data_IF_227420408813
#
_entry.id   IF_227420408813
#
_cell.length_a   1.000
_cell.length_b   1.000
_cell.length_c   1.000
_cell.angle_alpha   90.00
_cell.angle_beta   90.00
_cell.angle_gamma   90.00
#
_symmetry.space_group_name_H-M   'P 1'
#
loop_
_entity.id
_entity.type
_entity.pdbx_description
1 polymer ?
#
# COMPACT_ATOMS: atom_id res chain seq x y z
N UNK A 1 4.95 4.07 1.74
CA UNK A 1 4.51 4.90 2.92
C UNK A 1 3.56 3.68 3.13
N UNK A 2 2.78 4.36 3.96
CA UNK A 2 1.59 3.68 4.90
C UNK A 2 0.19 4.77 4.18
N UNK A 3 -0.97 3.60 3.86
CA UNK A 3 -2.19 4.43 3.53
C UNK A 3 -2.93 4.77 4.93
N UNK A 4 -3.57 5.95 4.83
CA UNK A 4 -3.99 6.51 5.77
C UNK A 4 -5.72 7.61 5.52
N UNK A 5 -6.53 7.05 5.04
CA UNK A 5 -7.69 8.08 4.67
C UNK A 5 -7.60 9.14 5.42
N UNK A 6 -7.70 9.35 6.10
CA UNK A 6 -8.06 10.88 6.46
C UNK A 6 -6.73 11.91 6.36
N UNK A 7 -5.61 11.29 5.73
CA UNK A 7 -4.23 11.80 4.90
C UNK A 7 -4.07 11.84 3.72
N UNK A 8 -4.61 10.98 3.36
CA UNK A 8 -4.54 10.51 1.85
C UNK A 8 -4.68 11.86 0.80
N UNK A 9 -5.59 12.70 1.14
CA UNK A 9 -6.28 14.11 0.04
C UNK A 9 -5.68 15.24 0.54
N UNK A 10 -4.30 15.29 1.80
CA UNK A 10 -4.12 16.49 2.15
C UNK A 10 -2.73 16.61 1.45
N UNK A 11 -1.71 17.71 1.74
CA UNK A 11 -0.60 17.79 1.33
C UNK A 11 0.02 17.43 2.49
N UNK A 12 1.60 17.30 1.98
CA UNK A 12 2.77 17.65 3.22
C UNK A 12 2.61 18.63 3.92
N UNK A 13 2.72 18.76 4.87
CA UNK A 13 2.59 20.12 5.92
C UNK A 13 3.63 19.93 7.09
N UNK A 14 4.10 18.27 7.02
CA UNK A 14 4.85 18.18 8.26
C UNK A 14 6.09 18.40 8.45
N UNK A 15 6.52 19.46 9.20
CA UNK A 15 7.85 20.47 9.29
C UNK A 15 8.15 20.80 10.96
N UNK A 16 9.49 20.75 11.23
CA UNK A 16 9.74 20.35 12.58
C UNK A 16 9.74 21.63 13.16
N UNK A 17 9.88 21.95 14.27
CA UNK A 17 9.51 21.21 15.36
C UNK A 17 8.33 19.69 15.07
N UNK A 18 8.16 18.68 15.00
CA UNK A 18 7.23 17.68 15.04
C UNK A 18 6.39 17.43 16.16
N UNK A 19 5.05 17.47 15.96
CA UNK A 19 4.13 16.46 17.11
C UNK A 19 4.18 15.18 16.73
N UNK A 20 3.74 14.18 17.73
CA UNK A 20 3.39 12.78 17.56
C UNK A 20 2.63 12.63 16.03
N UNK A 21 2.03 13.21 15.93
CA UNK A 21 1.01 13.08 14.86
C UNK A 21 2.06 13.37 13.60
N UNK A 22 2.29 14.53 12.94
CA UNK A 22 3.17 15.31 12.50
C UNK A 22 4.71 14.26 11.63
N UNK A 23 5.05 13.36 13.26
CA UNK A 23 5.96 12.23 12.94
C UNK A 23 5.01 10.83 12.15
N UNK A 24 3.49 10.97 12.56
CA UNK A 24 3.19 9.35 11.94
C UNK A 24 2.81 9.84 10.49
N UNK A 25 1.97 10.88 10.33
CA UNK A 25 2.14 11.40 9.07
C UNK A 25 2.82 12.06 7.61
N UNK A 26 3.84 12.23 8.30
CA UNK A 26 5.07 11.66 6.94
C UNK A 26 5.28 11.03 6.53
N UNK A 27 4.75 9.71 6.99
CA UNK A 27 5.35 8.72 6.39
C UNK A 27 3.94 8.10 5.95
N UNK A 28 2.77 9.07 5.89
CA UNK A 28 1.82 8.40 5.24
C UNK A 28 1.45 8.58 3.63
N UNK A 29 1.29 8.01 2.84
CA UNK A 29 0.77 8.30 1.56
C UNK A 29 -0.11 9.85 1.42
N UNK A 30 0.04 10.49 0.35
CA UNK A 30 -0.52 11.48 -0.19
C UNK A 30 -1.01 11.01 -1.60
N UNK A 31 -1.94 11.76 -2.01
CA UNK A 31 -3.15 11.46 -3.61
C UNK A 31 -1.98 11.98 -4.49
N UNK A 32 -1.08 12.76 -4.02
CA UNK A 32 -0.13 13.77 -4.79
C UNK A 32 0.79 13.25 -5.63
N UNK A 33 1.61 11.85 -4.52
CA UNK A 33 2.58 10.67 -5.11
C UNK A 33 1.71 10.23 -5.84
N UNK A 34 0.72 9.27 -6.10
CA UNK A 34 0.30 8.93 -6.56
C UNK A 34 -0.52 9.31 -7.73
N UNK A 35 -0.22 10.40 -7.85
CA UNK A 35 -0.81 11.34 -9.78
C UNK A 35 0.27 11.10 -10.24
N UNK A 36 1.39 11.60 -9.35
CA UNK A 36 3.01 11.68 -10.10
C UNK A 36 2.91 10.86 -10.79
N UNK A 37 3.25 8.98 -10.03
CA UNK A 37 3.55 7.98 -10.23
C UNK A 37 3.09 7.58 -11.43
N UNK A 38 1.27 7.98 -12.22
CA UNK A 38 0.70 7.57 -13.21
C UNK A 38 0.87 8.64 -14.23
N UNK A 39 1.75 9.80 -14.04
CA UNK A 39 2.19 10.50 -15.27
C UNK A 39 3.39 9.39 -16.16
N UNK A 40 4.31 8.54 -15.49
CA UNK A 40 4.48 7.63 -15.91
C UNK A 40 4.75 6.87 -16.91
N UNK A 41 5.30 7.10 -18.05
CA UNK A 41 4.81 6.18 -19.52
C UNK A 41 5.35 5.21 -19.93
N UNK A 42 7.07 5.03 -19.48
CA UNK A 42 7.71 3.88 -19.73
C UNK A 42 7.93 2.79 -19.13
N UNK A 43 7.80 1.91 -19.75
CA UNK A 43 7.57 0.31 -18.93
C UNK A 43 8.09 0.08 -17.99
N UNK A 44 7.69 -0.41 -16.52
CA UNK A 44 8.19 -0.39 -15.64
C UNK A 44 8.61 -2.31 -15.12
N UNK A 45 9.95 -2.25 -14.78
CA UNK A 45 10.15 -4.19 -14.60
C UNK A 45 9.89 -4.02 -13.08
N UNK A 46 10.17 -3.12 -12.15
CA UNK A 46 9.80 -3.57 -10.70
C UNK A 46 9.26 -2.14 -10.40
N UNK A 47 8.25 -2.35 -9.38
CA UNK A 47 7.87 -2.10 -8.37
C UNK A 47 7.94 -1.46 -7.02
N UNK A 48 8.46 -1.35 -6.34
CA UNK A 48 8.23 -1.13 -4.66
C UNK A 48 7.31 -0.23 -3.70
N UNK A 49 6.07 -1.10 -3.07
CA UNK A 49 5.98 -0.35 -1.76
C UNK A 49 5.93 -1.09 -0.49
N UNK A 50 5.10 -0.09 0.35
CA UNK A 50 5.34 -0.49 1.86
C UNK A 50 4.50 -1.52 2.04
N UNK A 51 2.89 -0.62 2.11
CA UNK A 51 1.68 -1.40 2.14
C UNK A 51 1.63 -2.48 0.69
N UNK A 52 0.79 -3.37 1.14
CA UNK A 52 0.40 -4.38 0.30
C UNK A 52 -0.78 -3.34 -0.97
N UNK A 53 -0.77 -3.60 -2.03
CA UNK A 53 -1.90 -3.17 -3.07
C UNK A 53 -3.13 -4.26 -2.30
N UNK A 54 -4.37 -3.41 -1.89
CA UNK A 54 -5.08 -3.51 -1.19
C UNK A 54 -6.04 -5.07 -2.55
N UNK A 55 -6.50 -5.83 -1.82
CA UNK A 55 -7.31 -7.22 -2.69
C UNK A 55 -6.20 -7.80 -3.29
N UNK A 56 -4.25 -7.81 -2.95
CA UNK A 56 -3.87 -8.80 -3.95
C UNK A 56 -3.57 -10.34 -3.05
N UNK A 57 -4.43 -10.33 -1.45
CA UNK A 57 -4.55 -11.81 -1.30
C UNK A 57 -5.38 -12.62 -2.42
N UNK A 58 -6.34 -12.32 -2.98
CA UNK A 58 -7.20 -12.92 -4.06
C UNK A 58 -6.02 -13.69 -5.27
N UNK A 59 -5.12 -13.25 -5.15
CA UNK A 59 -3.92 -13.72 -6.44
C UNK A 59 -2.70 -15.12 -6.01
N UNK A 60 -2.89 -14.74 -4.43
CA UNK A 60 -1.99 -16.07 -3.91
C UNK A 60 -3.00 -16.77 -3.27
N UNK A 61 -1.97 -18.11 -2.43
CA UNK A 61 -2.31 -19.14 -1.55
C UNK A 61 -3.25 -18.44 -0.19
N UNK A 62 -4.26 -17.69 -0.22
CA UNK A 62 -4.95 -16.65 0.83
C UNK A 62 -5.33 -17.73 1.82
N UNK A 63 -5.60 -19.49 1.50
CA UNK A 63 -6.00 -20.38 2.55
C UNK A 63 -4.49 -20.44 3.77
N UNK A 64 -3.25 -20.67 3.11
CA UNK A 64 -2.12 -20.74 3.35
C UNK A 64 -1.82 -19.12 4.41
N UNK A 65 -2.09 -18.12 3.87
CA UNK A 65 -1.84 -16.86 4.18
C UNK A 65 -2.60 -16.62 6.06
N UNK A 66 -3.91 -16.89 5.79
CA UNK A 66 -4.71 -17.22 6.74
C UNK A 66 -4.20 -18.05 8.20
N UNK A 67 -3.66 -19.21 8.01
CA UNK A 67 -3.16 -20.32 8.54
C UNK A 67 -1.76 -19.34 9.39
N UNK A 68 -1.29 -18.53 8.65
CA UNK A 68 -0.10 -18.05 9.44
C UNK A 68 -0.54 -16.85 10.24
N UNK A 69 -1.84 -16.20 9.80
CA UNK A 69 -2.23 -14.75 10.32
C UNK A 69 -3.45 -14.69 10.00
N UNK A 70 -4.17 -15.04 11.30
CA UNK A 70 -5.94 -15.62 11.58
C UNK A 70 -6.10 -14.52 11.76
N UNK A 71 -5.55 -13.15 12.03
CA UNK A 71 -5.90 -11.91 12.00
C UNK A 71 -6.27 -11.17 11.07
N UNK A 72 -5.50 -11.24 9.73
CA UNK A 72 -6.13 -11.03 8.55
C UNK A 72 -7.51 -11.04 7.94
N UNK A 73 -8.27 -12.62 8.94
CA UNK A 73 -9.39 -12.76 8.28
C UNK A 73 -10.70 -11.67 8.15
N UNK A 74 -10.71 -10.66 8.95
CA UNK A 74 -11.84 -10.03 9.38
C UNK A 74 -11.54 -8.78 8.78
N UNK A 75 -9.80 -8.37 8.47
CA UNK A 75 -9.65 -7.37 7.03
C UNK A 75 -9.79 -7.54 5.86
N UNK A 76 -9.55 -9.03 5.29
CA UNK A 76 -10.10 -9.49 4.56
C UNK A 76 -11.23 -9.65 3.52
N UNK A 77 -12.21 -10.29 4.95
CA UNK A 77 -13.56 -9.99 4.71
C UNK A 77 -14.08 -8.25 4.58
N UNK A 78 -13.71 -7.62 5.39
CA UNK A 78 -14.00 -5.95 5.31
C UNK A 78 -13.50 -5.33 3.79
N UNK A 79 -12.71 -5.82 3.05
CA UNK A 79 -12.12 -5.14 2.44
C UNK A 79 -10.79 -4.18 2.67
N UNK A 80 -10.15 -4.07 3.76
CA UNK A 80 -9.70 -3.18 4.35
C UNK A 80 -8.11 -3.70 3.96
N UNK A 81 -7.73 -4.85 4.51
CA UNK A 81 -6.19 -5.52 3.96
C UNK A 81 -5.63 -4.82 2.69
N UNK A 82 -4.77 -4.16 3.14
CA UNK A 82 -3.81 -3.13 2.33
C UNK A 82 -4.20 -1.80 1.98
N UNK A 83 -3.19 -1.34 0.79
CA UNK A 83 -3.56 -0.14 0.36
C UNK A 83 -4.33 0.42 -0.95
N UNK A 84 -5.69 1.02 -1.00
CA UNK A 84 -6.38 1.45 -1.96
C UNK A 84 -5.47 2.43 -3.11
N UNK A 85 -4.50 3.19 -2.71
CA UNK A 85 -3.65 3.80 -3.53
C UNK A 85 -2.55 3.03 -4.35
N UNK A 86 -2.19 1.84 -3.77
CA UNK A 86 -1.07 1.03 -4.04
C UNK A 86 -1.66 0.06 -5.02
N UNK A 87 -3.06 -0.33 -5.05
CA UNK A 87 -3.98 -1.35 -5.94
C UNK A 87 -4.27 -0.42 -7.01
N UNK A 88 -4.55 0.97 -7.04
CA UNK A 88 -4.84 1.64 -8.17
C UNK A 88 -3.63 2.34 -8.88
N UNK A 89 -2.24 2.07 -8.24
CA UNK A 89 -1.06 2.28 -8.94
C UNK A 89 -0.64 0.72 -9.65
N UNK A 90 -0.71 -0.60 -8.73
CA UNK A 90 -0.82 -1.62 -9.83
C UNK A 90 -1.40 -1.74 -11.12
N UNK A 91 -2.60 -1.30 -11.12
CA UNK A 91 -3.60 -1.07 -12.09
C UNK A 91 -3.39 -0.41 -13.41
N UNK A 92 -2.65 0.70 -12.62
CA UNK A 92 -2.45 2.19 -13.44
C UNK A 92 -0.89 1.52 -14.88
N UNK A 93 -0.25 0.90 -13.47
CA UNK A 93 0.85 0.96 -14.15
C UNK A 93 1.72 -0.18 -14.43
N UNK A 94 1.19 -1.53 -13.89
CA UNK A 94 0.95 -2.73 -14.65
C UNK A 94 2.92 -3.33 -14.81
N UNK A 95 3.36 -3.33 -13.51
CA UNK A 95 4.66 -3.34 -13.81
C UNK A 95 5.69 -4.95 -13.97
N UNK A 96 5.90 -5.84 -14.60
CA UNK A 96 6.12 -7.06 -14.07
C UNK A 96 6.48 -7.65 -13.05
N UNK A 97 7.15 -7.13 -12.05
CA UNK A 97 6.88 -7.12 -10.44
C UNK A 97 6.82 -6.26 -9.42
N UNK A 98 5.71 -6.60 -8.74
CA UNK A 98 5.77 -5.66 -7.62
C UNK A 98 6.20 -6.57 -6.41
N UNK A 99 6.77 -5.87 -5.34
CA UNK A 99 7.29 -6.03 -4.19
C UNK A 99 6.81 -5.52 -3.30
N UNK A 100 6.02 -6.01 -1.69
CA UNK A 100 5.75 -5.22 -0.81
C UNK A 100 6.10 -5.78 0.55
N UNK A 101 6.05 -4.92 1.44
CA UNK A 101 6.76 -5.55 3.35
C UNK A 101 5.26 -5.22 4.05
N UNK A 102 5.46 -4.81 5.08
CA UNK A 102 4.51 -4.21 6.31
C UNK A 102 3.74 -5.54 6.90
N UNK A 103 3.47 -6.81 6.20
CA UNK A 103 2.50 -7.42 6.80
C UNK A 103 3.55 -9.06 7.74
N UNK A 104 4.71 -8.93 7.67
CA UNK A 104 5.65 -9.90 7.76
C UNK A 104 5.23 -11.14 7.91
N UNK A 105 5.06 -10.93 6.67
CA UNK A 105 4.00 -12.62 6.08
C UNK A 105 4.94 -12.84 4.68
N UNK A 106 5.84 -13.88 4.52
CA UNK A 106 5.89 -14.09 2.67
C UNK A 106 4.49 -14.49 2.02
N UNK A 107 3.96 -14.25 1.31
CA UNK A 107 3.06 -14.43 0.01
C UNK A 107 3.42 -14.30 -1.20
N UNK A 108 3.36 -14.77 -2.15
CA UNK A 108 3.44 -14.68 -3.16
C UNK A 108 2.15 -14.74 -3.69
N UNK A 109 1.90 -13.58 -5.21
CA UNK A 109 0.57 -13.62 -5.60
C UNK A 109 1.08 -13.36 -7.12
#
# INVERSE_FOLDING_TARGET
>A
GIYKSHDYRKGHFERPPYSKDTVRSAYHVRSIEVFKLKQLKEPMDVFLSHDWPRSIYHYGNKKQLLKKKDSFRQEIEDNTLGSPAAAELLHHIQPSYWFSAHLHVKFAA
#
